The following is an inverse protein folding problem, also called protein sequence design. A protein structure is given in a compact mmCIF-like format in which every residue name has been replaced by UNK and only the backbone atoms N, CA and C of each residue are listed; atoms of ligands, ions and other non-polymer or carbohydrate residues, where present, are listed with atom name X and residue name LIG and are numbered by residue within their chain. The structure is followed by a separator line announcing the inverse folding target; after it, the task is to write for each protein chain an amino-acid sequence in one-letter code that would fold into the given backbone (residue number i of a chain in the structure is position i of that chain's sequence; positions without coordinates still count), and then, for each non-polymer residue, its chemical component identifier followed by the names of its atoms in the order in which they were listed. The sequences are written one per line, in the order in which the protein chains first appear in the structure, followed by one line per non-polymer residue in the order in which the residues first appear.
data_IF_124807191013
#
_entry.id   IF_124807191013
#
_cell.length_a   1.000
_cell.length_b   1.000
_cell.length_c   1.000
_cell.angle_alpha   90.00
_cell.angle_beta   90.00
_cell.angle_gamma   90.00
#
_symmetry.space_group_name_H-M   'P 1'
#
loop_
_entity.id
_entity.type
_entity.pdbx_description
1 polymer ?
#
# COMPACT_ATOMS: atom_id res chain seq x y z
N UNK A 1 9.27 -34.14 -3.43
CA UNK A 1 8.52 -33.24 -2.94
C UNK A 1 7.30 -32.66 -3.34
N UNK A 2 6.24 -33.09 -3.22
CA UNK A 2 5.20 -32.61 -4.25
C UNK A 2 4.78 -31.09 -3.93
N UNK A 3 4.43 -30.39 -4.71
CA UNK A 3 4.21 -28.93 -4.14
C UNK A 3 3.03 -28.96 -3.88
N UNK A 4 1.96 -28.44 -2.71
CA UNK A 4 0.72 -28.32 -2.29
C UNK A 4 0.23 -28.43 -3.41
N UNK A 5 -0.83 -28.26 -3.72
CA UNK A 5 -1.84 -28.15 -4.89
C UNK A 5 -2.31 -26.74 -4.55
N UNK A 6 -2.12 -25.86 -5.76
CA UNK A 6 -2.73 -24.60 -5.51
C UNK A 6 -3.77 -24.04 -4.84
N UNK A 7 -4.55 -25.32 -4.36
CA UNK A 7 -6.03 -24.83 -4.28
C UNK A 7 -6.20 -24.96 -2.59
N UNK A 8 -4.83 -25.39 -2.13
CA UNK A 8 -4.97 -25.06 -0.20
C UNK A 8 -4.81 -24.13 0.57
N UNK A 9 -3.71 -23.05 -0.20
CA UNK A 9 -3.42 -22.05 0.29
C UNK A 9 -4.41 -20.98 0.53
N UNK A 10 -5.95 -20.97 -0.06
CA UNK A 10 -6.48 -20.34 -0.15
C UNK A 10 -7.96 -20.42 1.15
N UNK A 11 -7.74 -21.47 1.74
CA UNK A 11 -8.57 -22.14 2.36
C UNK A 11 -9.26 -21.07 3.10
N UNK A 12 -11.04 -20.88 3.25
CA UNK A 12 -11.47 -19.84 3.94
C UNK A 12 -11.84 -20.69 5.73
N UNK A 13 -11.26 -21.20 6.12
CA UNK A 13 -11.12 -21.61 7.32
C UNK A 13 -10.57 -20.80 8.39
N UNK A 14 -9.06 -20.72 7.46
CA UNK A 14 -7.98 -19.11 7.90
C UNK A 14 -8.72 -17.46 7.64
N UNK A 15 -8.62 -17.11 9.00
CA UNK A 15 -8.71 -15.34 8.49
C UNK A 15 -8.06 -14.69 7.24
N UNK A 16 -8.86 -13.77 7.16
CA UNK A 16 -8.36 -12.88 5.88
C UNK A 16 -7.01 -12.64 6.11
N UNK A 17 -6.43 -11.81 7.57
CA UNK A 17 -5.40 -11.57 7.98
C UNK A 17 -4.56 -12.98 7.49
N UNK A 18 -4.43 -14.21 8.13
CA UNK A 18 -4.01 -15.66 7.55
C UNK A 18 -3.47 -15.45 6.20
N UNK A 19 -4.69 -15.61 5.20
CA UNK A 19 -4.67 -15.86 3.80
C UNK A 19 -4.03 -14.79 3.57
N UNK A 20 -4.53 -13.48 3.28
CA UNK A 20 -3.70 -12.52 2.77
C UNK A 20 -1.70 -12.54 3.09
N UNK A 21 -1.45 -12.02 4.38
CA UNK A 21 0.51 -12.44 4.51
C UNK A 21 0.42 -14.20 4.66
N UNK A 22 -0.59 -15.07 4.49
CA UNK A 22 0.39 -16.39 4.57
C UNK A 22 0.55 -16.97 5.92
N UNK A 23 0.38 -16.35 7.00
CA UNK A 23 0.70 -16.97 8.23
C UNK A 23 0.54 -17.77 8.68
N UNK A 24 0.18 -19.42 7.83
CA UNK A 24 0.40 -20.26 8.39
C UNK A 24 0.59 -21.14 7.27
N UNK A 25 1.23 -22.52 7.74
CA UNK A 25 1.46 -23.27 6.47
C UNK A 25 0.18 -23.73 5.66
N UNK A 26 -1.20 -24.23 5.97
CA UNK A 26 -2.23 -24.02 5.19
C UNK A 26 -2.50 -22.87 4.11
N UNK A 27 -2.05 -21.66 4.74
CA UNK A 27 -1.88 -20.76 3.58
C UNK A 27 -1.20 -20.04 2.57
N UNK A 28 -0.06 -20.72 3.00
CA UNK A 28 1.23 -20.47 1.96
C UNK A 28 0.84 -20.98 0.56
N UNK A 29 1.19 -19.98 0.02
CA UNK A 29 1.06 -20.35 -1.79
C UNK A 29 2.32 -19.99 -2.68
N UNK A 30 3.59 -20.36 -1.67
CA UNK A 30 4.71 -20.47 -2.76
C UNK A 30 5.61 -19.21 -2.78
N UNK A 31 6.75 -18.89 -3.17
CA UNK A 31 7.77 -18.06 -3.29
C UNK A 31 7.29 -17.61 -4.73
N UNK A 32 7.44 -16.13 -5.61
CA UNK A 32 7.40 -15.79 -6.87
C UNK A 32 6.59 -15.36 -7.44
N UNK A 33 5.06 -16.48 -6.92
CA UNK A 33 3.60 -15.97 -7.34
C UNK A 33 3.23 -15.07 -7.40
N UNK A 34 3.03 -14.26 -8.24
CA UNK A 34 2.12 -12.65 -8.28
C UNK A 34 0.96 -13.27 -7.60
N UNK A 35 0.34 -11.71 -6.95
CA UNK A 35 -1.06 -11.81 -6.46
C UNK A 35 -1.42 -10.51 -6.11
N UNK A 36 -2.90 -10.06 -6.09
CA UNK A 36 -3.16 -8.84 -5.79
C UNK A 36 -2.56 -8.24 -4.52
N UNK A 37 -2.43 -6.87 -4.03
CA UNK A 37 -1.84 -6.31 -3.25
C UNK A 37 -3.09 -5.24 -2.39
N UNK A 38 -3.13 -3.92 -3.12
CA UNK A 38 -4.18 -2.86 -2.89
C UNK A 38 -5.31 -3.37 -3.77
N UNK A 39 -6.50 -2.68 -3.56
CA UNK A 39 -7.70 -2.64 -4.29
C UNK A 39 -7.30 -2.53 -5.87
N UNK A 40 -7.57 -2.99 -6.33
CA UNK A 40 -7.77 -2.48 -8.19
C UNK A 40 -8.81 -1.40 -8.10
N UNK A 41 -8.67 -0.11 -8.54
CA UNK A 41 -9.49 0.65 -8.78
C UNK A 41 -9.70 1.59 -9.99
N UNK A 42 -10.70 1.91 -10.34
CA UNK A 42 -11.07 3.22 -11.11
C UNK A 42 -12.32 4.06 -10.70
N UNK A 43 -11.36 5.40 -10.41
CA UNK A 43 -12.16 6.71 -9.35
C UNK A 43 -12.71 7.36 -10.88
N UNK A 44 -13.55 8.47 -10.73
CA UNK A 44 -13.62 9.57 -10.90
C UNK A 44 -13.86 10.62 -10.09
N UNK A 45 -12.95 11.64 -10.70
CA UNK A 45 -12.30 12.86 -9.74
C UNK A 45 -12.86 14.48 -10.62
N UNK A 46 -13.65 14.69 -9.79
CA UNK A 46 -13.92 16.28 -10.21
C UNK A 46 -14.09 16.90 -9.02
N UNK A 47 -13.26 17.94 -9.59
CA UNK A 47 -12.79 19.33 -8.72
C UNK A 47 -13.16 20.95 -9.10
N UNK A 48 -13.32 21.74 -8.12
CA UNK A 48 -14.15 23.28 -8.92
C UNK A 48 -13.01 23.85 -9.55
N UNK A 49 -11.95 23.98 -9.09
CA UNK A 49 -10.68 24.32 -9.70
C UNK A 49 -9.67 23.49 -9.94
N UNK A 50 -8.28 23.47 -10.60
CA UNK A 50 -7.46 23.02 -10.59
C UNK A 50 -6.02 23.95 -10.85
N UNK A 51 -4.78 23.26 -10.24
CA UNK A 51 -3.80 23.93 -9.73
C UNK A 51 -2.71 23.55 -11.40
N UNK A 52 -2.49 24.73 -12.23
CA UNK A 52 -1.92 25.09 -13.31
C UNK A 52 -0.15 25.26 -13.12
N UNK A 53 0.05 25.38 -12.25
CA UNK A 53 1.39 25.92 -11.52
C UNK A 53 1.22 24.91 -10.31
N UNK A 54 1.75 23.44 -10.55
CA UNK A 54 2.24 22.97 -9.27
C UNK A 54 3.10 23.03 -8.60
N UNK A 55 3.68 22.96 -6.91
CA UNK A 55 4.80 23.83 -6.20
C UNK A 55 4.70 22.80 -5.35
N UNK A 56 6.22 22.88 -5.01
CA UNK A 56 6.55 22.02 -3.68
C UNK A 56 7.99 23.44 -2.80
N UNK A 57 7.89 23.28 -1.40
CA UNK A 57 8.71 23.94 -0.95
C UNK A 57 10.55 23.58 -1.34
N UNK A 58 10.78 22.22 -2.27
CA UNK A 58 11.54 22.01 -2.51
C UNK A 58 12.57 22.59 -3.32
N UNK A 59 13.55 23.33 -3.89
CA UNK A 59 14.21 24.26 -4.48
C UNK A 59 13.94 23.44 -6.22
N UNK A 60 13.84 24.46 -7.06
CA UNK A 60 13.53 24.28 -8.31
C UNK A 60 12.36 23.35 -8.81
N UNK A 61 11.26 23.12 -7.77
CA UNK A 61 10.45 22.51 -7.61
C UNK A 61 9.06 23.01 -7.81
N UNK A 62 9.13 24.32 -8.56
CA UNK A 62 7.62 25.15 -8.60
C UNK A 62 7.62 25.26 -10.26
N UNK A 63 6.87 24.75 -10.68
CA UNK A 63 6.55 25.31 -12.07
C UNK A 63 6.44 26.34 -12.74
N UNK A 64 7.60 26.65 -13.51
CA UNK A 64 7.02 28.55 -14.12
C UNK A 64 5.82 28.31 -15.21
N UNK A 65 5.82 27.16 -16.00
CA UNK A 65 4.65 27.78 -17.33
C UNK A 65 3.23 26.88 -16.63
N UNK A 66 2.39 27.46 -16.53
CA UNK A 66 0.97 27.19 -16.77
C UNK A 66 1.01 25.17 -17.63
N UNK A 67 0.50 24.55 -17.04
CA UNK A 67 0.19 23.08 -17.19
C UNK A 67 -1.36 23.74 -17.76
N UNK A 68 -2.22 22.85 -18.82
CA UNK A 68 -3.27 22.80 -19.22
C UNK A 68 -4.38 21.98 -18.96
N UNK A 69 -3.71 21.65 -17.22
CA UNK A 69 -4.87 20.65 -16.92
C UNK A 69 -6.18 20.82 -16.39
N UNK A 70 -7.40 19.92 -16.67
CA UNK A 70 -8.72 20.13 -16.29
C UNK A 70 -8.67 19.54 -15.24
N UNK A 71 -10.11 20.16 -14.63
CA UNK A 71 -10.85 19.87 -13.20
C UNK A 71 -11.61 18.31 -12.98
N UNK A 72 -11.60 17.74 -14.14
CA UNK A 72 -12.33 16.46 -14.43
C UNK A 72 -11.13 15.03 -14.33
N UNK A 73 -10.61 14.10 -14.13
CA UNK A 73 -9.58 13.19 -14.12
C UNK A 73 -10.19 11.93 -13.53
N UNK A 74 -9.66 10.59 -14.13
CA UNK A 74 -10.08 8.96 -14.06
C UNK A 74 -8.36 9.07 -12.94
N UNK A 75 -8.38 8.50 -11.65
CA UNK A 75 -7.52 8.02 -11.33
C UNK A 75 -7.81 6.12 -11.03
N UNK A 76 -6.43 5.97 -11.76
CA UNK A 76 -6.48 4.17 -11.43
C UNK A 76 -5.46 4.19 -10.97
N UNK A 77 -5.50 2.80 -9.98
CA UNK A 77 -4.96 1.88 -9.46
C UNK A 77 -4.72 0.38 -9.69
N UNK A 78 -3.50 0.23 -9.92
CA UNK A 78 -2.80 -1.52 -9.58
C UNK A 78 -2.19 -1.43 -8.98
N UNK A 79 -2.16 -2.76 -8.25
CA UNK A 79 -1.15 -3.37 -7.42
C UNK A 79 -1.04 -4.66 -7.34
N UNK A 80 0.38 -4.80 -6.94
CA UNK A 80 0.72 -6.56 -7.12
C UNK A 80 1.63 -7.21 -5.90
N UNK A 81 1.66 -8.25 -5.44
CA UNK A 81 2.99 -8.47 -4.68
C UNK A 81 3.02 -9.55 -4.96
N UNK A 82 4.54 -10.33 -4.54
CA UNK A 82 4.96 -11.77 -4.43
C UNK A 82 6.06 -11.39 -3.15
N UNK A 83 5.52 -12.54 -2.56
CA UNK A 83 6.44 -13.01 -1.50
C UNK A 83 7.82 -13.85 -2.24
N UNK A 84 9.15 -13.75 -1.74
CA UNK A 84 10.31 -13.28 -2.58
C UNK A 84 11.14 -14.16 -1.28
N UNK A 85 10.73 -14.66 -0.17
CA UNK A 85 11.33 -15.02 0.82
C UNK A 85 10.71 -15.50 2.19
N UNK A 86 10.78 -16.63 2.86
CA UNK A 86 10.30 -17.11 4.00
C UNK A 86 10.95 -17.83 4.76
N UNK A 87 10.63 -17.63 6.41
CA UNK A 87 11.42 -18.71 7.49
C UNK A 87 12.93 -17.82 7.85
N UNK A 88 13.27 -16.36 7.66
CA UNK A 88 13.95 -16.01 7.86
C UNK A 88 15.03 -15.97 8.95
N UNK A 89 14.11 -15.85 10.56
CA UNK A 89 13.99 -15.73 11.19
C UNK A 89 13.40 -17.13 12.24
N UNK A 90 12.27 -17.52 11.80
CA UNK A 90 11.41 -18.47 12.01
C UNK A 90 11.87 -20.18 11.20
N UNK A 91 12.88 -20.14 10.79
CA UNK A 91 13.16 -21.40 9.72
C UNK A 91 13.32 -22.43 10.94
N UNK A 92 13.37 -22.51 11.94
CA UNK A 92 13.01 -24.04 12.83
C UNK A 92 11.45 -23.83 13.55
N UNK A 93 10.84 -23.15 13.10
CA UNK A 93 9.16 -22.92 13.38
C UNK A 93 8.42 -24.18 12.12
N UNK A 94 7.66 -24.62 12.40
CA UNK A 94 6.72 -25.41 11.34
C UNK A 94 5.43 -24.67 11.43
N UNK A 95 4.86 -24.12 12.77
CA UNK A 95 3.59 -23.56 12.44
C UNK A 95 3.37 -22.72 11.81
N UNK A 96 4.77 -21.56 12.08
CA UNK A 96 4.36 -20.05 11.79
C UNK A 96 6.08 -19.40 10.55
N UNK A 97 5.41 -18.84 9.80
CA UNK A 97 6.99 -18.85 8.92
C UNK A 97 7.10 -17.04 8.62
N UNK A 98 7.64 -16.48 9.13
CA UNK A 98 7.70 -15.30 8.93
C UNK A 98 8.14 -15.01 7.50
N UNK A 99 7.74 -13.28 6.59
CA UNK A 99 7.65 -13.76 5.06
C UNK A 99 8.29 -12.39 4.41
N UNK A 100 9.18 -12.31 3.33
CA UNK A 100 9.14 -11.38 3.06
C UNK A 100 8.73 -10.86 1.45
N UNK A 101 8.16 -9.73 1.60
CA UNK A 101 7.45 -9.32 0.68
C UNK A 101 7.87 -8.02 -0.86
N UNK A 102 7.67 -8.28 -1.88
CA UNK A 102 7.56 -7.49 -2.64
C UNK A 102 6.53 -6.70 -3.34
N UNK A 103 6.25 -5.72 -2.69
CA UNK A 103 5.18 -4.76 -3.37
C UNK A 103 5.02 -3.77 -4.56
N UNK A 104 4.24 -3.64 -5.75
CA UNK A 104 4.37 -2.77 -6.46
C UNK A 104 3.01 -1.96 -6.36
N UNK A 105 2.80 -0.64 -6.36
CA UNK A 105 1.46 -0.14 -6.58
C UNK A 105 1.86 1.26 -7.37
N UNK A 106 0.89 1.13 -8.82
CA UNK A 106 0.94 2.04 -9.59
C UNK A 106 -0.75 2.93 -9.32
N UNK A 107 -0.13 4.10 -9.44
CA UNK A 107 -1.48 4.97 -9.41
C UNK A 107 -1.29 6.04 -10.58
N UNK A 108 -2.28 6.26 -11.12
CA UNK A 108 -1.96 7.17 -12.36
C UNK A 108 -3.60 7.91 -12.27
N UNK A 109 -3.37 9.53 -12.74
CA UNK A 109 -4.50 10.21 -12.61
C UNK A 109 -4.19 10.63 -14.05
N UNK A 110 -5.48 10.43 -14.92
CA UNK A 110 -5.67 10.55 -16.51
C UNK A 110 -6.61 11.58 -16.50
N UNK A 111 -6.05 12.68 -17.52
CA UNK A 111 -6.93 13.79 -17.53
C UNK A 111 -7.88 13.06 -19.00
N UNK A 112 -8.66 12.39 -19.07
CA UNK A 112 -9.78 11.92 -19.54
C UNK A 112 -10.38 13.31 -20.19
N UNK A 113 -10.08 13.24 -21.78
CA UNK A 113 -10.75 14.29 -22.68
C UNK A 113 -9.92 15.60 -22.83
N UNK A 114 -8.91 15.50 -22.17
CA UNK A 114 -8.13 16.79 -21.99
C UNK A 114 -7.17 16.63 -23.59
N UNK A 115 -7.61 17.28 -24.42
CA UNK A 115 -7.03 17.62 -25.97
C UNK A 115 -5.56 18.32 -26.12
N UNK A 116 -5.71 19.20 -25.39
CA UNK A 116 -4.86 19.94 -24.94
C UNK A 116 -2.82 20.05 -24.66
N UNK A 117 -2.87 18.41 -23.91
CA UNK A 117 -2.05 17.93 -24.03
C UNK A 117 -1.35 16.60 -24.30
N UNK A 118 -0.38 16.45 -24.90
CA UNK A 118 -0.28 15.11 -25.86
C UNK A 118 0.15 13.99 -24.36
N UNK A 119 0.03 14.46 -23.96
CA UNK A 119 0.57 13.37 -22.54
C UNK A 119 -0.75 13.22 -21.59
N UNK A 120 -2.28 12.44 -21.40
CA UNK A 120 -3.07 12.95 -20.90
C UNK A 120 -2.78 12.64 -19.15
N UNK A 121 -1.88 11.82 -18.90
CA UNK A 121 -1.73 11.98 -17.25
C UNK A 121 -1.11 12.95 -17.30
N UNK A 122 -1.58 13.38 -16.04
CA UNK A 122 -0.97 13.91 -14.92
C UNK A 122 -0.31 13.75 -14.16
N UNK A 123 -0.24 12.68 -13.50
CA UNK A 123 0.91 11.97 -12.76
C UNK A 123 0.50 10.14 -12.75
N UNK A 124 1.87 9.35 -12.61
CA UNK A 124 1.69 8.26 -12.39
C UNK A 124 2.84 8.17 -11.26
N UNK A 125 2.36 7.45 -10.16
CA UNK A 125 2.95 7.46 -8.87
C UNK A 125 3.22 5.88 -9.14
N UNK A 126 4.43 5.60 -8.95
CA UNK A 126 4.99 4.67 -9.03
C UNK A 126 5.19 4.59 -6.65
N UNK A 127 4.97 3.31 -6.63
CA UNK A 127 5.33 2.25 -5.41
C UNK A 127 5.85 1.22 -5.10
N UNK A 128 7.27 1.00 -5.29
CA UNK A 128 7.90 0.15 -4.89
C UNK A 128 7.95 -0.20 -3.32
N UNK A 129 7.35 -1.26 -2.55
CA UNK A 129 7.94 -1.10 -1.68
C UNK A 129 8.73 -3.17 -1.40
N UNK A 130 9.22 -2.75 -0.12
CA UNK A 130 9.78 -4.86 0.47
C UNK A 130 9.33 -4.27 2.16
N UNK A 131 7.86 -5.76 2.29
CA UNK A 131 7.57 -5.78 3.33
C UNK A 131 8.09 -6.99 3.93
N UNK A 132 8.50 -6.68 5.46
CA UNK A 132 8.96 -8.02 6.19
C UNK A 132 7.66 -8.09 7.50
N UNK A 133 6.59 -9.82 7.07
CA UNK A 133 6.01 -10.07 8.18
C UNK A 133 6.32 -10.80 9.29
N UNK A 134 6.40 -10.44 10.69
CA UNK A 134 6.64 -11.64 11.12
C UNK A 134 5.26 -12.10 12.02
N UNK A 135 4.70 -13.18 11.58
CA UNK A 135 3.23 -13.92 12.36
C UNK A 135 3.49 -13.99 13.93
N UNK A 136 2.63 -13.23 14.25
CA UNK A 136 1.98 -13.74 15.77
C UNK A 136 0.99 -14.73 16.02
N UNK A 137 0.21 -14.47 17.13
CA UNK A 137 -1.27 -15.26 17.28
C UNK A 137 -1.44 -15.07 19.13
N UNK A 138 -1.29 -13.59 18.91
CA UNK A 138 -1.45 -13.51 20.57
C UNK A 138 -3.23 -13.36 21.08
N UNK A 139 -3.41 -13.55 22.08
CA UNK A 139 -4.78 -13.72 22.30
C UNK A 139 -5.21 -12.12 23.41
N UNK A 140 -5.86 -11.23 23.45
CA UNK A 140 -6.64 -10.23 23.56
C UNK A 140 -7.73 -10.38 23.76
N UNK A 141 -8.05 -9.62 24.95
CA UNK A 141 -9.43 -9.47 25.45
C UNK A 141 -10.46 -9.35 24.32
N UNK A 142 -11.86 -9.88 24.28
CA UNK A 142 -12.91 -10.01 23.44
C UNK A 142 -13.30 -10.83 22.01
N UNK A 143 -12.01 -11.91 22.56
CA UNK A 143 -11.50 -12.37 21.21
C UNK A 143 -10.88 -12.55 20.24
N UNK A 144 -10.66 -11.42 20.34
CA UNK A 144 -9.11 -10.68 19.24
C UNK A 144 -7.80 -11.62 19.56
N UNK A 145 -7.29 -11.68 18.32
CA UNK A 145 -6.21 -11.90 18.21
C UNK A 145 -5.03 -11.16 17.20
N UNK A 146 -3.90 -10.74 17.85
CA UNK A 146 -2.67 -9.95 16.79
C UNK A 146 -2.61 -11.23 15.97
N UNK A 147 -2.27 -10.65 14.82
CA UNK A 147 -2.11 -11.85 13.58
C UNK A 147 -0.58 -11.70 12.92
N UNK A 148 -0.03 -10.72 12.89
CA UNK A 148 1.20 -10.38 12.90
C UNK A 148 1.42 -9.30 13.47
N UNK A 149 2.94 -8.57 13.27
CA UNK A 149 3.70 -7.39 12.96
C UNK A 149 4.34 -7.09 11.96
N UNK A 150 4.40 -6.04 10.99
CA UNK A 150 5.07 -5.99 9.76
C UNK A 150 5.92 -4.60 10.08
N UNK A 151 7.51 -4.48 8.86
CA UNK A 151 8.03 -3.85 8.73
C UNK A 151 8.10 -3.34 7.10
N UNK A 152 7.61 -1.99 6.51
CA UNK A 152 7.68 -1.99 5.22
C UNK A 152 8.24 -0.81 5.01
N UNK A 153 9.72 -0.87 3.64
CA UNK A 153 10.22 -0.08 3.25
C UNK A 153 9.69 0.61 2.44
N UNK A 154 9.19 1.88 2.01
CA UNK A 154 8.40 2.49 0.60
C UNK A 154 9.19 3.31 -0.03
N UNK A 155 9.64 3.36 -1.71
CA UNK A 155 10.12 4.54 -2.41
C UNK A 155 8.58 4.57 -3.16
N UNK A 156 8.48 6.10 -3.12
CA UNK A 156 7.05 6.39 -4.06
C UNK A 156 7.59 7.67 -5.13
N UNK A 157 7.75 7.68 -6.49
CA UNK A 157 8.03 8.82 -6.79
C UNK A 157 6.97 9.01 -8.32
N UNK A 158 6.71 9.96 -8.70
CA UNK A 158 5.88 10.01 -9.74
C UNK A 158 6.55 9.86 -11.08
N UNK A 159 7.97 9.89 -11.08
CA UNK A 159 9.08 9.62 -12.25
C UNK A 159 8.82 10.72 -13.47
N UNK A 160 9.06 11.57 -12.84
CA UNK A 160 8.68 13.31 -13.49
C UNK A 160 9.88 14.14 -13.48
N UNK A 161 10.60 14.55 -13.83
CA UNK A 161 11.42 15.66 -13.82
C UNK A 161 11.41 16.88 -13.27
N UNK A 162 12.13 17.39 -12.64
CA UNK A 162 12.29 19.43 -12.45
C UNK A 162 11.37 19.53 -13.67
N UNK A 163 10.87 20.63 -12.82
CA UNK A 163 10.01 20.81 -11.33
C UNK A 163 9.13 20.31 -11.20
N UNK A 164 8.61 19.50 -11.71
CA UNK A 164 7.26 18.39 -11.49
C UNK A 164 7.27 17.26 -10.73
N UNK A 165 9.12 16.82 -10.52
CA UNK A 165 9.36 15.65 -9.82
C UNK A 165 9.00 16.09 -8.54
N UNK A 166 8.59 14.77 -8.00
CA UNK A 166 8.01 14.71 -6.54
C UNK A 166 8.08 13.05 -6.30
N UNK A 167 9.26 13.05 -5.08
CA UNK A 167 9.32 11.20 -4.91
C UNK A 167 9.62 11.90 -2.80
N UNK A 168 9.62 10.55 -2.54
CA UNK A 168 9.43 10.51 -1.01
C UNK A 168 9.74 8.77 -0.80
N UNK A 169 10.90 8.88 0.57
CA UNK A 169 10.62 7.12 1.28
C UNK A 169 10.23 7.62 2.72
N UNK A 170 9.76 6.51 3.06
CA UNK A 170 9.25 6.01 4.51
C UNK A 170 9.54 4.59 4.39
N UNK A 171 9.94 4.32 6.05
CA UNK A 171 9.52 3.39 6.83
C UNK A 171 8.12 2.81 7.64
N UNK A 172 7.23 2.29 7.59
CA UNK A 172 6.18 1.74 7.69
C UNK A 172 6.48 0.49 9.02
N UNK A 173 5.79 0.41 10.06
CA UNK A 173 5.14 -0.08 11.22
C UNK A 173 4.13 -0.61 10.67
N UNK A 174 3.65 -1.74 10.66
CA UNK A 174 1.98 -2.42 10.81
C UNK A 174 1.56 -3.44 11.94
N UNK A 175 0.60 -3.54 12.43
CA UNK A 175 -0.27 -4.82 12.97
C UNK A 175 -1.44 -5.01 12.22
N UNK A 176 -1.89 -6.22 12.71
CA UNK A 176 -2.95 -6.48 11.98
C UNK A 176 -3.86 -7.61 13.26
N UNK A 177 -5.01 -6.82 13.68
CA UNK A 177 -5.96 -7.53 14.99
C UNK A 177 -6.94 -8.22 13.96
N UNK A 178 -7.80 -9.75 14.20
CA UNK A 178 -8.80 -10.14 13.59
C UNK A 178 -9.53 -10.75 14.75
N UNK A 179 -10.80 -11.23 14.70
CA UNK A 179 -11.76 -11.89 15.51
C UNK A 179 -12.35 -12.60 14.32
N UNK A 180 -12.03 -14.18 14.59
CA UNK A 180 -12.67 -15.30 13.44
C UNK A 180 -12.20 -14.77 12.51
N UNK A 181 -13.33 -14.59 11.20
CA UNK A 181 -13.28 -13.99 9.85
C UNK A 181 -13.99 -12.69 9.81
N UNK A 182 -15.42 -12.44 11.19
CA UNK A 182 -15.84 -11.48 10.51
C UNK A 182 -15.18 -10.34 10.99
N UNK A 183 -14.42 -10.00 11.43
CA UNK A 183 -13.76 -8.39 12.22
C UNK A 183 -11.95 -8.23 11.73
N UNK A 184 -11.55 -7.65 11.20
CA UNK A 184 -10.20 -6.98 10.62
C UNK A 184 -9.69 -5.89 11.52
N UNK A 185 -8.76 -5.67 11.96
CA UNK A 185 -8.29 -4.10 11.86
C UNK A 185 -6.77 -4.04 11.60
N UNK A 186 -6.58 -3.52 10.86
CA UNK A 186 -4.74 -2.85 10.39
C UNK A 186 -4.52 -1.77 10.65
N UNK A 187 -3.67 -1.49 11.44
CA UNK A 187 -3.05 0.04 11.82
C UNK A 187 -1.39 0.24 11.07
N UNK A 188 -0.87 0.96 10.81
CA UNK A 188 0.03 1.66 9.98
C UNK A 188 0.63 2.67 10.69
N UNK A 189 1.77 3.13 10.99
CA UNK A 189 2.53 4.23 11.81
C UNK A 189 3.56 4.38 10.17
N UNK A 190 3.59 5.60 10.10
CA UNK A 190 5.00 5.46 8.95
C UNK A 190 5.64 7.14 9.86
N UNK A 191 7.21 6.79 9.32
CA UNK A 191 8.27 7.64 9.38
C UNK A 191 8.82 8.22 7.69
N UNK A 192 8.59 9.38 7.57
CA UNK A 192 9.68 9.79 6.34
C UNK A 192 10.86 9.34 6.62
N UNK A 193 11.81 8.79 5.48
CA UNK A 193 13.45 9.04 5.84
C UNK A 193 13.67 10.01 5.57
N UNK A 194 14.49 10.65 6.41
CA UNK A 194 15.11 11.86 5.77
C UNK A 194 15.89 11.71 4.64
N UNK A 195 15.57 12.69 3.50
CA UNK A 195 16.50 12.98 2.32
C UNK A 195 17.29 14.17 2.60
N UNK A 196 18.16 14.21 1.99
CA UNK A 196 19.45 15.49 1.96
C UNK A 196 18.63 16.54 1.27
N UNK A 197 18.96 17.78 1.92
CA UNK A 197 17.97 19.11 1.07
C UNK A 197 18.33 19.23 0.10
N UNK A 198 19.29 18.66 -1.05
CA UNK A 198 19.32 19.04 -2.39
C UNK A 198 18.68 17.71 -3.43
N UNK A 199 17.90 16.64 -2.33
CA UNK A 199 17.00 15.27 -2.88
C UNK A 199 15.91 15.26 -2.67
N UNK A 200 15.64 16.10 -1.91
CA UNK A 200 14.14 16.46 -1.26
C UNK A 200 13.17 17.01 -2.22
N UNK A 201 12.73 16.23 -2.69
CA UNK A 201 11.54 16.83 -4.13
C UNK A 201 10.32 17.25 -2.81
N UNK A 202 9.51 16.88 -1.70
CA UNK A 202 8.49 17.03 -1.22
C UNK A 202 9.29 16.66 0.04
N UNK A 203 9.39 18.08 0.91
CA UNK A 203 9.78 17.92 2.63
C UNK A 203 8.44 18.26 2.79
N UNK A 204 7.45 18.19 2.92
CA UNK A 204 6.02 18.67 3.34
C UNK A 204 4.75 17.65 3.33
N UNK A 205 5.32 16.56 2.60
CA UNK A 205 4.50 15.26 1.85
C UNK A 205 3.87 15.03 3.30
N UNK A 206 4.38 14.75 4.49
CA UNK A 206 3.76 14.22 5.86
C UNK A 206 2.49 14.89 6.36
N UNK A 207 2.68 16.33 6.00
CA UNK A 207 1.49 17.14 6.46
C UNK A 207 0.31 17.30 5.83
N UNK A 208 0.46 16.46 4.19
CA UNK A 208 -0.53 16.51 3.93
C UNK A 208 -1.25 15.10 3.50
N UNK A 209 -0.42 14.07 3.85
CA UNK A 209 -0.54 12.77 3.77
C UNK A 209 -0.94 11.77 5.24
N UNK A 210 0.00 12.89 5.88
CA UNK A 210 -0.58 12.40 7.92
C UNK A 210 0.57 11.53 8.17
N UNK A 211 0.44 10.86 9.45
CA UNK A 211 1.82 9.70 9.61
C UNK A 211 1.14 8.11 10.10
N UNK A 212 -0.14 7.95 9.94
CA UNK A 212 -0.60 6.89 10.54
C UNK A 212 -2.46 6.31 9.86
N UNK A 213 -2.84 5.27 9.81
CA UNK A 213 -3.76 5.18 8.61
C UNK A 213 -4.23 3.85 9.99
N UNK A 214 -5.47 3.68 10.35
CA UNK A 214 -6.30 2.78 10.72
C UNK A 214 -7.71 2.04 9.77
N UNK A 215 -7.16 1.08 9.41
CA UNK A 215 -8.36 -0.01 8.75
C UNK A 215 -9.12 -0.36 9.36
N UNK A 216 -10.15 -0.41 9.16
CA UNK A 216 -11.11 -1.70 10.08
C UNK A 216 -12.24 -2.42 8.60
N UNK A 217 -12.11 -3.41 8.88
CA UNK A 217 -13.10 -4.73 7.95
C UNK A 217 -14.29 -4.93 8.99
N UNK A 218 -14.85 -5.09 8.29
CA UNK A 218 -15.89 -6.32 8.95
C UNK A 218 -16.76 -6.73 7.98
N UNK A 219 -16.82 -8.23 7.56
CA UNK A 219 -17.17 -9.14 6.82
C UNK A 219 -18.88 -9.86 7.55
N UNK A 220 -19.56 -9.21 6.56
CA UNK A 220 -20.81 -9.20 6.86
C UNK A 220 -20.96 -10.87 6.33
N UNK A 221 -20.70 -11.15 5.58
CA UNK A 221 -20.70 -11.89 4.65
C UNK A 221 -19.50 -13.09 3.81
N UNK A 222 -19.70 -13.94 2.75
CA UNK A 222 -18.53 -13.93 2.20
C UNK A 222 -18.83 -13.17 0.84
N UNK A 223 -19.65 -12.72 0.82
CA UNK A 223 -19.70 -11.39 -0.52
C UNK A 223 -19.51 -10.23 -0.31
N UNK A 224 -19.52 -9.98 0.95
CA UNK A 224 -20.00 -8.46 1.28
C UNK A 224 -19.14 -7.91 2.61
N UNK A 225 -17.86 -7.21 2.57
CA UNK A 225 -17.36 -6.48 3.60
C UNK A 225 -17.15 -4.99 2.95
N UNK A 226 -17.80 -4.39 4.50
CA UNK A 226 -17.84 -3.18 4.76
C UNK A 226 -16.25 -2.71 5.78
N UNK A 227 -15.69 -1.69 4.53
CA UNK A 227 -14.38 -1.16 4.82
C UNK A 227 -14.35 0.11 5.72
N UNK A 228 -13.57 0.63 6.87
CA UNK A 228 -13.73 2.40 6.99
C UNK A 228 -12.15 2.23 6.90
N UNK A 229 -11.58 3.65 6.22
CA UNK A 229 -10.29 3.86 6.64
C UNK A 229 -10.35 5.20 7.31
N UNK A 230 -9.08 5.47 8.04
CA UNK A 230 -9.20 6.82 8.74
C UNK A 230 -7.61 6.90 9.04
N UNK A 231 -7.43 8.06 8.10
CA UNK A 231 -5.76 8.56 7.88
C UNK A 231 -5.72 10.34 9.65
N UNK A 232 -4.49 9.73 9.84
CA UNK A 232 -4.10 10.35 11.28
C UNK A 232 -3.17 11.54 10.94
N UNK A 233 -2.88 13.10 10.83
CA UNK A 233 -1.90 13.71 10.96
C UNK A 233 -1.58 13.86 12.32
N UNK A 234 -0.76 13.94 13.05
CA UNK A 234 0.22 13.00 14.60
C UNK A 234 1.53 14.37 14.05
#
# INVERSE_FOLDING_TARGET
MEAPAAHDCRNPQFSELSRFWELEPGTDCGTFGIRGYKPISLSWIGSDSVNTLPSSPAPNHTATDPVAYTTNEARIQLSVRTKIAQGLLTHLETARRDSLWFGYTQQSNWQLFNGDISRPFRTTDHSPEITYIYPLDAELPGGWRLRYGGLTLVHQSNGQSEPLSRSWNRTIVSAGLATGNDYVIKGELWNRLFEGEGNDDNPDISDSVGRAEITGLWNIDRKYTLGVVLCFSL
#
